data_IF_304307809576
#
_entry.id   IF_304307809576
#
_cell.length_a   1.000
_cell.length_b   1.000
_cell.length_c   1.000
_cell.angle_alpha   90.00
_cell.angle_beta   90.00
_cell.angle_gamma   90.00
#
_symmetry.space_group_name_H-M   'P 1'
#
loop_
_entity.id
_entity.type
_entity.pdbx_description
1 polymer ?
#
# COMPACT_ATOMS: atom_id res chain seq x y z
N UNK A 1 17.56 7.67 -21.32
CA UNK A 1 17.64 6.84 -20.42
C UNK A 1 16.67 6.89 -19.15
N UNK A 2 15.69 6.41 -19.57
CA UNK A 2 14.56 6.65 -18.75
C UNK A 2 14.39 6.12 -17.33
N UNK A 3 14.53 6.75 -16.33
CA UNK A 3 14.33 6.23 -15.05
C UNK A 3 13.24 5.02 -14.87
N UNK A 4 13.47 4.10 -15.53
CA UNK A 4 12.56 2.52 -14.68
C UNK A 4 12.38 2.69 -13.70
N UNK A 5 10.78 3.31 -13.27
CA UNK A 5 10.64 3.01 -11.96
C UNK A 5 10.43 1.84 -11.52
N UNK A 6 11.56 1.20 -10.64
CA UNK A 6 12.12 -0.28 -11.13
C UNK A 6 10.78 -1.17 -10.47
N UNK A 7 10.18 -1.86 -10.46
CA UNK A 7 8.97 -2.53 -9.81
C UNK A 7 9.50 -2.42 -8.60
N UNK A 8 9.04 -2.34 -7.32
CA UNK A 8 9.65 -2.49 -6.29
C UNK A 8 8.40 -3.39 -5.40
N UNK A 9 8.72 -4.66 -5.31
CA UNK A 9 8.08 -4.93 -4.06
C UNK A 9 7.57 -3.59 -2.71
N UNK A 10 5.74 -3.71 -3.15
CA UNK A 10 4.93 -3.15 -2.11
C UNK A 10 5.05 -3.85 -0.54
N UNK A 11 5.32 -2.84 0.54
CA UNK A 11 5.16 -3.36 1.72
C UNK A 11 3.68 -3.28 2.36
N UNK A 12 3.09 -4.16 2.96
CA UNK A 12 2.21 -4.44 3.25
C UNK A 12 1.98 -4.23 4.92
N UNK A 13 1.21 -3.17 6.00
CA UNK A 13 1.19 -2.93 7.16
C UNK A 13 -0.33 -3.62 7.45
N UNK A 14 -0.88 -3.91 8.76
CA UNK A 14 -2.13 -4.53 9.27
C UNK A 14 -2.85 -3.09 9.23
N UNK A 15 -3.86 -2.39 9.46
CA UNK A 15 -4.60 -1.41 9.41
C UNK A 15 -4.79 -0.96 10.26
N UNK A 16 -5.03 -1.85 11.91
CA UNK A 16 -5.02 -1.09 12.80
C UNK A 16 -3.82 -0.13 13.06
N UNK A 17 -2.57 0.07 12.23
CA UNK A 17 -1.89 0.78 12.32
C UNK A 17 -1.65 2.08 11.67
N UNK A 18 -2.90 2.30 11.14
CA UNK A 18 -3.70 3.61 10.54
C UNK A 18 -3.66 4.92 11.03
N UNK A 19 -3.89 5.01 12.42
CA UNK A 19 -4.08 6.19 12.88
C UNK A 19 -2.93 6.57 13.68
N UNK A 20 -1.93 5.58 14.04
CA UNK A 20 -0.90 6.10 14.63
C UNK A 20 0.31 6.28 13.45
N UNK A 21 0.19 6.04 12.61
CA UNK A 21 0.88 5.99 11.24
C UNK A 21 0.64 8.10 11.13
N UNK A 22 -0.74 8.19 10.72
CA UNK A 22 -1.18 8.96 10.08
C UNK A 22 -0.95 10.69 11.35
N UNK A 23 -1.11 10.10 12.55
CA UNK A 23 -0.30 10.78 13.91
C UNK A 23 1.23 11.46 13.84
N UNK A 24 2.04 10.46 13.20
CA UNK A 24 3.47 10.20 13.46
C UNK A 24 4.13 10.90 12.28
N UNK A 25 3.47 11.09 10.93
CA UNK A 25 3.37 11.33 9.70
C UNK A 25 3.17 13.29 10.45
N UNK A 26 2.23 13.47 10.89
CA UNK A 26 1.88 14.94 10.89
C UNK A 26 2.78 15.65 12.22
N UNK A 27 3.13 15.10 12.69
CA UNK A 27 4.56 15.52 13.89
C UNK A 27 5.57 15.79 13.40
N UNK A 28 6.23 15.22 11.63
CA UNK A 28 7.53 15.33 11.54
C UNK A 28 8.02 16.52 11.00
N UNK A 29 8.94 17.01 11.26
CA UNK A 29 9.20 18.30 10.82
C UNK A 29 10.01 18.18 9.49
N UNK A 30 10.26 17.25 9.08
CA UNK A 30 10.83 16.98 7.19
C UNK A 30 9.55 16.95 6.36
N UNK A 31 8.52 17.83 6.59
CA UNK A 31 7.23 17.92 6.04
C UNK A 31 7.45 19.28 5.62
N UNK A 32 8.16 20.48 6.58
CA UNK A 32 7.95 21.74 6.43
C UNK A 32 9.52 22.30 5.99
N UNK A 33 9.74 21.15 5.19
CA UNK A 33 10.73 21.70 4.23
C UNK A 33 10.49 22.20 2.78
N UNK A 34 10.48 23.09 2.33
CA UNK A 34 9.79 23.91 1.10
C UNK A 34 9.87 22.85 0.03
N UNK A 35 10.75 22.23 -0.34
CA UNK A 35 10.91 21.38 -1.79
C UNK A 35 9.73 20.30 -1.34
N UNK A 36 9.81 19.31 0.26
CA UNK A 36 8.94 18.61 0.48
C UNK A 36 7.36 18.87 0.93
N UNK A 37 7.15 20.10 1.40
CA UNK A 37 5.91 20.68 1.73
C UNK A 37 5.10 20.98 0.04
N UNK A 38 5.52 21.35 -0.62
CA UNK A 38 5.08 21.48 -2.17
C UNK A 38 4.60 19.87 -3.03
N UNK A 39 5.06 19.32 -2.44
CA UNK A 39 4.67 17.73 -3.01
C UNK A 39 4.06 17.41 -2.21
N UNK A 40 3.65 17.03 -0.64
CA UNK A 40 2.61 16.98 0.40
C UNK A 40 1.07 17.72 -0.53
N UNK A 41 1.58 19.00 -0.63
CA UNK A 41 0.36 19.73 -1.12
C UNK A 41 -0.33 18.77 -2.32
N UNK A 42 0.49 18.66 -2.83
CA UNK A 42 -0.75 17.41 -4.18
C UNK A 42 -0.65 16.20 -3.62
N UNK A 43 -0.47 15.74 -2.80
CA UNK A 43 -0.45 14.26 -2.03
C UNK A 43 -1.91 13.68 -1.67
N UNK A 44 -2.59 13.48 -1.99
CA UNK A 44 -3.84 12.92 -1.09
C UNK A 44 -4.14 11.50 -0.46
N UNK A 45 -4.97 10.58 -0.06
CA UNK A 45 -4.53 9.79 0.36
C UNK A 45 -5.82 9.06 -1.04
N UNK A 46 -5.42 7.74 -1.07
CA UNK A 46 -5.95 6.76 -2.41
C UNK A 46 -5.71 4.99 -1.59
N UNK A 47 -6.75 4.61 -2.27
CA UNK A 47 -6.84 2.49 -2.42
C UNK A 47 -7.04 2.38 -3.19
N UNK A 48 -5.89 1.03 -3.56
CA UNK A 48 -6.21 0.15 -4.63
C UNK A 48 -6.74 -0.66 -4.17
N UNK A 49 -7.63 -1.89 -4.96
CA UNK A 49 -7.72 -2.44 -4.96
C UNK A 49 -7.35 -3.86 -4.97
N UNK A 50 -6.69 -4.68 -5.11
CA UNK A 50 -5.67 -5.87 -5.62
C UNK A 50 -6.55 -7.44 -4.79
N UNK A 51 -6.60 -8.44 -6.42
CA UNK A 51 -6.37 -9.63 -6.11
C UNK A 51 -5.46 -10.12 -5.81
N UNK A 52 -5.32 -10.95 -4.82
CA UNK A 52 -4.52 -11.70 -4.44
C UNK A 52 -4.35 -13.14 -5.09
N UNK A 53 -3.29 -13.07 -6.19
CA UNK A 53 -2.90 -14.07 -7.14
C UNK A 53 -2.38 -15.16 -6.33
N UNK A 54 -1.34 -15.77 -5.88
CA UNK A 54 -0.11 -16.10 -5.21
C UNK A 54 0.18 -15.65 -3.70
N UNK A 55 0.39 -16.47 -2.80
CA UNK A 55 1.19 -16.69 -1.43
C UNK A 55 2.45 -17.63 -1.35
N UNK A 56 3.64 -16.87 -0.96
CA UNK A 56 4.00 -17.77 -0.50
C UNK A 56 3.88 -19.54 0.64
N UNK A 57 3.98 -20.37 0.15
CA UNK A 57 3.33 -21.23 1.32
C UNK A 57 4.34 -21.45 2.39
N UNK A 58 5.21 -21.00 2.62
CA UNK A 58 5.99 -20.88 3.58
C UNK A 58 5.52 -19.94 5.14
N UNK A 59 4.21 -18.88 4.26
CA UNK A 59 4.00 -18.27 5.05
C UNK A 59 2.87 -18.76 5.83
N UNK A 60 2.98 -19.45 7.20
CA UNK A 60 2.54 -19.93 8.12
C UNK A 60 1.40 -19.51 9.47
N UNK A 61 1.39 -17.54 9.64
CA UNK A 61 1.51 -17.13 10.09
C UNK A 61 -0.10 -16.75 10.11
N UNK A 62 -1.55 -17.54 10.60
CA UNK A 62 -2.35 -17.37 10.58
C UNK A 62 -3.35 -16.12 10.44
N UNK A 63 -2.88 -14.90 11.29
CA UNK A 63 -3.18 -13.82 11.19
C UNK A 63 -3.33 -13.23 10.00
N UNK A 64 -2.21 -13.57 9.11
CA UNK A 64 -1.88 -13.17 7.80
C UNK A 64 -2.77 -13.72 6.67
N UNK A 65 -2.73 -15.14 7.29
CA UNK A 65 -3.35 -16.52 6.13
C UNK A 65 -4.68 -16.58 5.72
N UNK A 66 -5.22 -15.87 6.89
CA UNK A 66 -7.22 -15.74 6.85
C UNK A 66 -7.28 -14.65 6.03
N UNK A 67 -7.11 -13.18 5.94
CA UNK A 67 -6.62 -11.92 5.34
C UNK A 67 -5.71 -11.86 3.89
N UNK A 68 -4.65 -12.86 3.32
CA UNK A 68 -4.28 -13.01 2.52
C UNK A 68 -4.28 -14.14 1.72
N UNK A 69 -4.83 -14.54 1.28
CA UNK A 69 -5.49 -16.23 0.71
C UNK A 69 -5.54 -15.81 -0.82
N UNK A 70 -5.40 -16.81 -1.41
CA UNK A 70 -5.43 -16.77 -3.41
C UNK A 70 -6.91 -16.75 -3.58
N UNK A 71 -7.15 -15.88 -4.53
CA UNK A 71 -8.85 -15.19 -5.19
C UNK A 71 -9.32 -14.35 -3.73
N UNK A 72 -8.85 -13.81 -2.34
CA UNK A 72 -8.95 -12.60 -1.64
C UNK A 72 -8.98 -11.25 -2.87
N UNK A 73 -9.87 -10.64 -2.41
CA UNK A 73 -9.76 -8.93 -2.85
C UNK A 73 -9.80 -7.78 -1.61
N UNK A 74 -8.60 -7.29 -1.26
CA UNK A 74 -8.17 -6.42 -0.29
C UNK A 74 -8.39 -5.12 -0.42
N UNK A 75 -8.39 -4.33 0.07
CA UNK A 75 -7.53 -2.57 0.06
C UNK A 75 -6.89 -2.30 0.62
N UNK A 76 -5.93 -1.67 -0.39
CA UNK A 76 -4.42 -1.41 0.36
C UNK A 76 -4.35 0.55 0.24
N UNK A 77 -4.61 0.92 1.38
CA UNK A 77 -4.45 2.11 1.17
C UNK A 77 -3.23 3.05 1.30
N UNK A 78 -2.86 3.54 -0.08
CA UNK A 78 -1.60 4.90 0.32
C UNK A 78 -1.59 5.70 0.88
N UNK A 79 -1.24 6.13 2.12
CA UNK A 79 -1.04 7.51 2.57
C UNK A 79 -0.11 8.69 2.03
N UNK A 80 -0.60 9.80 2.15
CA UNK A 80 0.68 10.85 1.36
C UNK A 80 2.08 10.63 1.73
N UNK A 81 2.30 10.38 2.66
CA UNK A 81 3.56 10.14 3.01
C UNK A 81 4.33 9.14 2.57
N UNK A 82 4.13 7.76 2.16
CA UNK A 82 4.30 6.62 1.56
C UNK A 82 4.91 7.34 -0.33
N UNK A 83 4.28 8.10 -0.45
CA UNK A 83 4.58 8.63 -2.27
C UNK A 83 5.73 9.41 -2.50
N UNK A 84 6.54 9.44 -1.34
CA UNK A 84 7.06 11.07 -1.26
C UNK A 84 8.48 10.09 -1.71
N UNK A 85 8.42 8.92 -1.81
CA UNK A 85 10.07 8.21 -2.37
C UNK A 85 9.98 8.41 -3.84
N UNK A 86 8.75 8.44 -4.41
CA UNK A 86 8.77 7.71 -5.91
C UNK A 86 8.12 9.31 -6.81
N UNK A 87 9.05 9.07 -7.62
CA UNK A 87 9.38 10.10 -8.72
C UNK A 87 7.49 10.70 -9.58
N UNK A 88 6.84 9.22 -9.38
CA UNK A 88 5.02 9.14 -9.65
C UNK A 88 4.23 9.42 -8.63
N UNK A 89 4.29 9.91 -7.78
CA UNK A 89 3.63 10.31 -6.91
C UNK A 89 2.55 9.04 -6.45
N UNK A 90 3.53 7.85 -6.80
CA UNK A 90 2.46 6.41 -6.55
C UNK A 90 3.43 5.34 -4.94
N UNK A 91 2.51 5.30 -4.46
CA UNK A 91 2.78 3.75 -3.42
C UNK A 91 3.68 2.69 -4.30
N UNK A 92 4.69 2.33 -3.42
CA UNK A 92 5.36 1.42 -4.50
C UNK A 92 4.41 -0.09 -4.81
N UNK A 93 5.08 -0.51 -5.89
CA UNK A 93 3.69 -1.75 -6.58
C UNK A 93 2.12 -1.09 -7.12
N UNK A 94 1.81 0.43 -7.14
CA UNK A 94 0.50 0.39 -7.48
C UNK A 94 1.04 0.54 -9.18
N UNK A 95 0.58 -0.82 -9.94
CA UNK A 95 0.90 -0.66 -11.00
C UNK A 95 -0.48 -0.19 -11.95
N UNK A 96 -0.85 -0.22 -12.91
CA UNK A 96 -2.25 -0.35 -13.90
C UNK A 96 -2.70 -1.29 -13.16
N UNK A 97 -4.11 -1.35 -13.84
CA UNK A 97 -5.07 -2.17 -13.28
C UNK A 97 -4.90 -3.54 -14.68
N UNK A 98 -5.54 -4.65 -14.29
CA UNK A 98 -4.98 -5.80 -14.83
C UNK A 98 -2.99 -6.26 -14.39
N UNK A 99 -2.30 -5.48 -13.64
CA UNK A 99 -0.86 -5.65 -14.03
C UNK A 99 -0.83 -6.73 -12.34
N UNK A 100 0.12 -7.60 -12.79
CA UNK A 100 0.79 -8.37 -11.68
C UNK A 100 1.81 -7.34 -10.49
N UNK A 101 2.05 -7.31 -9.81
CA UNK A 101 2.66 -6.77 -8.62
C UNK A 101 2.68 -7.76 -7.64
N UNK A 102 4.38 -7.27 -6.91
CA UNK A 102 4.91 -8.26 -5.79
C UNK A 102 4.45 -7.23 -4.33
N UNK A 103 4.18 -8.61 -3.48
CA UNK A 103 3.84 -7.59 -2.18
C UNK A 103 4.22 -8.59 -0.84
N UNK A 104 4.77 -7.97 -0.15
CA UNK A 104 5.49 -8.57 1.39
C UNK A 104 4.80 -8.13 2.76
N UNK A 105 4.12 -8.62 3.18
CA UNK A 105 3.72 -8.38 4.47
C UNK A 105 4.46 -7.96 5.86
N UNK A 106 4.22 -7.05 6.46
CA UNK A 106 5.66 -6.62 7.48
C UNK A 106 5.07 -7.35 8.67
N UNK A 107 5.96 -7.72 9.90
CA UNK A 107 5.66 -8.46 10.68
C UNK A 107 5.99 -9.81 10.57
N UNK A 108 5.60 -10.46 9.68
CA UNK A 108 5.62 -11.76 10.00
C UNK A 108 6.58 -12.76 8.39
N UNK A 109 6.79 -13.80 8.85
CA UNK A 109 7.99 -14.01 7.99
C UNK A 109 7.75 -14.65 6.90
N UNK A 110 8.19 -14.54 5.71
CA UNK A 110 7.84 -15.62 4.29
C UNK A 110 6.62 -14.98 4.09
N UNK A 111 5.70 -13.91 4.36
CA UNK A 111 4.48 -13.25 3.81
C UNK A 111 4.50 -12.87 3.24
N UNK A 112 4.91 -13.39 1.83
CA UNK A 112 4.85 -12.17 0.81
C UNK A 112 4.15 -13.18 -0.61
N UNK A 113 4.02 -12.51 -1.83
CA UNK A 113 3.31 -12.88 -2.47
C UNK A 113 3.49 -12.59 -3.77
N UNK A 114 2.50 -12.45 -4.52
CA UNK A 114 2.01 -11.86 -6.30
C UNK A 114 0.17 -11.09 -5.97
N UNK A 115 -0.04 -9.90 -6.37
CA UNK A 115 -1.10 -9.81 -6.57
C UNK A 115 -1.91 -8.99 -8.12
N UNK A 116 -3.07 -9.05 -8.53
CA UNK A 116 -3.77 -8.42 -9.73
C UNK A 116 -4.12 -7.22 -9.04
N UNK A 117 -3.54 -5.29 -9.99
CA UNK A 117 -4.66 -4.28 -9.15
C UNK A 117 -5.70 -4.62 -9.98
N UNK A 118 -7.29 -4.06 -9.41
CA UNK A 118 -8.17 -4.54 -9.89
C UNK A 118 -8.54 -2.89 -10.12
N UNK A 119 -8.28 -1.75 -9.17
CA UNK A 119 -9.04 -0.44 -9.59
C UNK A 119 -8.20 0.53 -8.36
N UNK A 120 -8.32 1.47 -8.68
CA UNK A 120 -7.83 2.85 -7.61
C UNK A 120 -8.88 3.30 -7.87
N UNK A 121 -8.82 4.19 -6.02
CA UNK A 121 -9.71 5.25 -6.34
C UNK A 121 -8.97 6.31 -4.78
N UNK A 122 -8.66 7.71 -5.79
CA UNK A 122 -8.44 8.80 -5.20
C UNK A 122 -9.55 9.28 -4.06
N UNK A 123 -8.74 10.18 -3.02
CA UNK A 123 -9.57 10.77 -1.72
C UNK A 123 -10.25 9.72 -1.03
N UNK A 124 -9.46 8.53 -0.92
CA UNK A 124 -10.84 7.59 0.13
C UNK A 124 -9.64 7.00 1.26
N UNK A 125 -10.53 5.88 2.04
CA UNK A 125 -9.71 5.53 3.07
C UNK A 125 -10.70 3.97 3.14
N UNK A 126 -9.76 2.93 2.75
CA UNK A 126 -10.17 1.51 2.57
C UNK A 126 -11.31 1.59 3.99
N UNK A 127 -11.00 1.78 5.40
CA UNK A 127 -12.74 1.04 5.96
C UNK A 127 -12.91 1.59 6.08
N UNK A 128 -13.81 3.18 5.09
CA UNK A 128 -15.02 3.83 5.30
C UNK A 128 -15.29 3.36 3.76
N UNK A 129 -14.94 3.33 2.19
CA UNK A 129 -15.09 3.29 0.94
C UNK A 129 -15.15 2.12 0.65
N UNK A 130 -14.21 1.00 1.41
CA UNK A 130 -14.47 -0.67 1.02
C UNK A 130 -14.90 -1.05 2.16
N UNK A 131 -16.00 -1.54 3.13
CA UNK A 131 -16.18 -1.87 4.24
C UNK A 131 -15.96 -3.34 4.23
N UNK A 132 -16.35 -4.21 3.43
CA UNK A 132 -16.12 -5.60 2.88
C UNK A 132 -14.62 -6.04 2.31
N UNK A 133 -13.66 -5.35 2.31
CA UNK A 133 -12.47 -5.73 1.98
C UNK A 133 -11.68 -5.85 3.32
N UNK A 134 -10.69 -6.66 3.00
CA UNK A 134 -9.65 -6.78 4.20
C UNK A 134 -9.08 -5.51 3.94
N UNK A 135 -8.99 -4.73 4.71
CA UNK A 135 -8.22 -3.52 4.86
C UNK A 135 -6.23 -3.44 5.39
N UNK A 136 -5.59 -3.08 4.42
CA UNK A 136 -3.80 -2.95 4.81
C UNK A 136 -3.15 -1.32 4.36
N UNK A 137 -2.45 -0.95 5.00
CA UNK A 137 -1.84 -0.18 4.49
C UNK A 137 -0.38 -0.48 3.44
N UNK A 138 -0.40 0.68 2.59
CA UNK A 138 1.28 0.36 1.76
C UNK A 138 1.85 1.52 2.36
N UNK A 139 3.26 1.43 2.57
CA UNK A 139 4.46 1.93 3.45
C UNK A 139 5.75 1.67 2.91
#
# INVERSE_FOLDING_TARGET
>A
LTFTDITTVALLLDYQYNKIREKLARDNIYWDLPEVASKIEKLSYYCVTYEIGWVNQNCVDKKVTTKLYKGNIICAECQPEAQLHRNNMRCASDLNDDEYGLWKFIGAKSCNGIWRRISRSDNCKCEHNYPTNVSFLLV
#
